data_IF_509568102779
#
_entry.id   IF_509568102779
#
_cell.length_a   1.000
_cell.length_b   1.000
_cell.length_c   1.000
_cell.angle_alpha   90.00
_cell.angle_beta   90.00
_cell.angle_gamma   90.00
#
_symmetry.space_group_name_H-M   'P 1'
#
loop_
_entity.id
_entity.type
_entity.pdbx_description
1 polymer ?
#
# COMPACT_ATOMS: atom_id res chain seq x y z
N UNK A 1 2.55 -24.78 -31.36
CA UNK A 1 2.48 -23.60 -31.01
C UNK A 1 1.53 -22.96 -30.44
N UNK A 2 1.65 -22.28 -29.79
CA UNK A 2 0.24 -21.31 -29.48
C UNK A 2 0.53 -19.55 -29.46
N UNK A 3 0.09 -18.39 -30.12
CA UNK A 3 -0.07 -17.66 -30.02
C UNK A 3 -0.27 -16.68 -29.33
N UNK A 4 0.09 -15.71 -28.82
CA UNK A 4 0.24 -14.73 -27.59
C UNK A 4 -0.89 -14.33 -27.37
N UNK A 5 -1.41 -14.35 -26.46
CA UNK A 5 -2.78 -13.39 -26.19
C UNK A 5 -2.62 -11.96 -26.48
N UNK A 6 -3.51 -10.96 -26.55
CA UNK A 6 -3.88 -9.71 -26.76
C UNK A 6 -4.32 -9.12 -25.59
N UNK A 7 -3.22 -9.01 -24.68
CA UNK A 7 -3.73 -8.38 -23.58
C UNK A 7 -3.59 -6.83 -23.59
N UNK A 8 -3.35 -6.29 -23.97
CA UNK A 8 -3.13 -5.18 -24.01
C UNK A 8 -3.96 -3.89 -23.10
N UNK A 9 -5.05 -4.15 -23.71
CA UNK A 9 -5.81 -2.98 -22.98
C UNK A 9 -6.36 -3.45 -21.07
N UNK A 10 -6.33 -5.05 -21.14
CA UNK A 10 -6.14 -5.47 -20.24
C UNK A 10 -4.94 -4.90 -19.04
N UNK A 11 -3.87 -4.83 -19.55
CA UNK A 11 -2.65 -4.60 -18.92
C UNK A 11 -2.57 -3.01 -18.61
N UNK A 12 -3.54 -2.27 -19.24
CA UNK A 12 -3.31 -0.86 -19.55
C UNK A 12 -4.53 -0.36 -17.97
N UNK A 13 -5.41 -1.35 -17.86
CA UNK A 13 -6.37 -1.24 -16.58
C UNK A 13 -5.64 -1.46 -15.78
N UNK A 14 -5.14 -2.69 -15.52
CA UNK A 14 -3.83 -3.08 -14.41
C UNK A 14 -3.05 -2.24 -13.86
N UNK A 15 -2.25 -1.82 -14.84
CA UNK A 15 -1.11 -0.76 -14.31
C UNK A 15 -2.21 0.50 -14.00
N UNK A 16 -2.99 0.80 -14.29
CA UNK A 16 -3.41 1.87 -13.88
C UNK A 16 -4.37 1.67 -12.35
N UNK A 17 -4.63 0.70 -12.26
CA UNK A 17 -5.44 0.69 -10.85
C UNK A 17 -4.00 0.37 -9.77
N UNK A 18 -2.69 -0.59 -10.26
CA UNK A 18 -2.08 -0.38 -9.51
C UNK A 18 -0.77 1.19 -8.71
N UNK A 19 -1.02 1.87 -10.04
CA UNK A 19 -0.59 3.36 -9.79
C UNK A 19 -1.66 4.12 -8.09
N UNK A 20 -2.78 3.82 -8.54
CA UNK A 20 -4.16 4.54 -8.06
C UNK A 20 -3.74 4.02 -6.72
N UNK A 21 -3.72 2.64 -6.89
CA UNK A 21 -3.41 2.04 -5.15
C UNK A 21 -2.45 2.30 -4.30
N UNK A 22 -1.44 2.65 -4.99
CA UNK A 22 -0.13 2.48 -4.71
C UNK A 22 -0.01 3.81 -4.38
N UNK A 23 -0.48 5.05 -4.75
CA UNK A 23 -0.57 6.60 -4.27
C UNK A 23 -1.14 6.79 -2.72
N UNK A 24 -2.49 5.93 -3.31
CA UNK A 24 -3.75 5.43 -1.73
C UNK A 24 -2.77 4.91 -0.50
N UNK A 25 -1.76 3.92 -0.88
CA UNK A 25 -1.05 3.60 0.10
C UNK A 25 0.05 4.14 1.07
N UNK A 26 0.79 5.55 -0.26
CA UNK A 26 1.67 6.43 -0.07
C UNK A 26 1.10 7.39 0.97
N UNK A 27 -0.14 8.17 1.01
CA UNK A 27 -1.19 8.92 1.12
C UNK A 27 -1.18 7.98 2.70
N UNK A 28 -1.52 7.11 3.16
CA UNK A 28 -2.20 6.46 3.90
C UNK A 28 -1.09 6.41 5.35
N UNK A 29 0.19 5.99 4.56
CA UNK A 29 1.85 5.78 5.10
C UNK A 29 2.04 7.61 5.75
N UNK A 30 1.73 8.49 4.80
CA UNK A 30 2.18 9.84 5.31
C UNK A 30 1.23 10.53 6.28
N UNK A 31 0.24 10.04 6.15
CA UNK A 31 -0.89 10.28 7.25
C UNK A 31 -0.88 9.68 8.89
N UNK A 32 -0.34 8.46 8.84
CA UNK A 32 -0.53 7.62 9.76
C UNK A 32 1.10 7.28 11.13
N UNK A 33 1.89 8.55 10.01
CA UNK A 33 3.39 8.41 10.99
C UNK A 33 4.46 8.66 10.21
N UNK A 34 5.06 9.12 8.72
CA UNK A 34 6.14 9.29 8.27
C UNK A 34 6.42 10.54 8.29
N UNK A 35 5.01 11.76 7.66
CA UNK A 35 5.15 13.11 8.22
C UNK A 35 4.79 13.52 9.35
N UNK A 36 4.10 12.65 10.18
CA UNK A 36 3.30 13.44 11.19
C UNK A 36 3.74 13.15 12.70
N UNK A 37 4.13 12.05 13.16
CA UNK A 37 4.02 11.18 14.42
C UNK A 37 5.16 10.95 14.51
N UNK A 38 6.10 10.46 13.91
CA UNK A 38 6.90 9.48 13.53
C UNK A 38 8.56 10.33 13.34
N UNK A 39 9.36 9.69 14.11
CA UNK A 39 10.98 10.37 13.72
C UNK A 39 11.57 9.55 12.64
N UNK A 40 12.29 10.06 11.86
CA UNK A 40 12.93 8.99 10.74
C UNK A 40 14.15 7.92 11.53
N UNK A 41 13.91 8.28 12.83
CA UNK A 41 14.76 7.44 13.48
C UNK A 41 14.04 6.01 13.96
N UNK A 42 14.80 5.14 14.75
CA UNK A 42 13.94 3.99 15.41
C UNK A 42 13.23 4.28 16.30
N UNK A 43 11.63 4.27 15.36
CA UNK A 43 10.12 4.02 16.14
C UNK A 43 9.74 2.73 16.25
N UNK A 44 9.58 2.52 17.56
CA UNK A 44 9.00 1.29 18.05
C UNK A 44 7.64 0.78 17.40
N UNK A 45 7.24 -0.24 17.37
CA UNK A 45 5.91 -0.51 16.64
C UNK A 45 5.02 -0.45 18.16
N UNK A 46 3.63 0.07 18.09
CA UNK A 46 3.01 0.41 18.64
C UNK A 46 2.16 -1.06 18.56
N UNK A 47 1.93 -1.70 19.13
CA UNK A 47 0.89 -3.20 19.62
C UNK A 47 -0.26 -3.07 20.59
N UNK A 48 -0.58 -1.24 20.34
CA UNK A 48 -2.03 -1.06 21.30
C UNK A 48 -3.12 -1.54 19.93
N UNK A 49 -4.75 -1.63 20.89
CA UNK A 49 -5.64 -1.44 20.23
C UNK A 49 -6.17 0.12 19.80
N UNK A 50 -5.04 0.94 19.97
CA UNK A 50 -5.17 2.35 19.89
C UNK A 50 -5.93 2.64 18.40
N UNK A 51 -6.84 3.37 18.06
CA UNK A 51 -7.77 3.77 16.78
C UNK A 51 -6.21 4.14 15.71
N UNK A 52 -4.91 4.77 15.76
CA UNK A 52 -4.14 5.26 15.61
C UNK A 52 -2.84 4.03 15.04
N UNK A 53 -2.86 3.09 16.06
CA UNK A 53 -2.19 1.95 15.28
C UNK A 53 -2.52 0.75 14.90
N UNK A 54 -4.24 0.70 14.73
CA UNK A 54 -4.87 0.00 14.02
C UNK A 54 -5.05 0.11 12.37
N UNK A 55 -4.63 1.87 12.37
CA UNK A 55 -4.87 2.16 11.02
C UNK A 55 -3.61 1.73 10.75
N UNK A 56 -2.06 1.86 11.19
CA UNK A 56 -1.19 1.50 10.35
C UNK A 56 -0.98 0.17 10.33
N UNK A 57 -1.15 -0.73 11.26
CA UNK A 57 -1.89 -2.42 10.98
C UNK A 57 -2.00 -2.64 9.82
N UNK A 58 -3.35 -2.41 9.64
CA UNK A 58 -4.37 -1.64 8.45
C UNK A 58 -3.55 -1.43 7.15
N UNK A 59 -2.98 -0.47 7.07
CA UNK A 59 -1.73 0.10 5.65
C UNK A 59 -0.96 -0.87 5.61
N UNK A 60 -0.27 -1.48 6.61
CA UNK A 60 0.48 -2.80 6.60
C UNK A 60 0.26 -4.01 6.09
N UNK A 61 -1.04 -4.38 6.25
CA UNK A 61 -2.38 -5.50 5.81
C UNK A 61 -2.33 -4.94 3.86
N UNK A 62 -2.98 -4.01 4.20
CA UNK A 62 -3.19 -3.76 2.76
C UNK A 62 -1.60 -3.65 1.83
N UNK A 63 -0.60 -3.05 1.88
CA UNK A 63 0.53 -3.25 1.26
C UNK A 63 1.07 -4.43 1.23
N UNK A 64 0.77 -5.35 1.91
CA UNK A 64 1.23 -6.82 2.25
C UNK A 64 0.43 -7.33 0.60
N UNK A 65 -1.23 -7.26 0.79
CA UNK A 65 -2.00 -8.25 0.24
C UNK A 65 -1.59 -7.35 -2.04
N UNK A 66 -1.18 -5.87 -1.82
CA UNK A 66 -0.53 -5.19 -2.90
C UNK A 66 0.62 -6.04 -3.46
N UNK A 67 1.29 -7.30 -2.62
CA UNK A 67 2.29 -8.26 -3.52
C UNK A 67 1.53 -9.22 -4.21
N UNK A 68 0.47 -9.94 -3.78
CA UNK A 68 -0.41 -10.59 -4.25
C UNK A 68 -1.05 -10.23 -5.91
N UNK A 69 -1.10 -9.13 -5.72
CA UNK A 69 -2.18 -8.46 -6.77
C UNK A 69 -1.19 -7.92 -7.61
#
# INVERSE_FOLDING_TARGET
DRKPFELKRVLIWYNLFQVIFSCWLFNESIATGWFSTYSFRCQPVDYSRSPHAMRIANGCWWYYISKFT
#
